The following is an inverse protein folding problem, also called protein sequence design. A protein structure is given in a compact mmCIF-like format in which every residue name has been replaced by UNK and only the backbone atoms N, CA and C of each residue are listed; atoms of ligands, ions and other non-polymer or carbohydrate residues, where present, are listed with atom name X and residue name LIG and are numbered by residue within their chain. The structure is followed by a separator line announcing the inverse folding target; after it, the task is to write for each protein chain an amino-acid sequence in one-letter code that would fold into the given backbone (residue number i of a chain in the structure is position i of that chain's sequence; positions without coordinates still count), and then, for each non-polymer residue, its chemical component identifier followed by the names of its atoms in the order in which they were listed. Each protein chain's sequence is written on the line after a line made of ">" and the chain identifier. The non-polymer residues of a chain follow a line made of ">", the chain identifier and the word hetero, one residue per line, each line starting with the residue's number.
data_IF_046895461493
#
_entry.id   IF_046895461493
#
_cell.length_a   1.000
_cell.length_b   1.000
_cell.length_c   1.000
_cell.angle_alpha   90.00
_cell.angle_beta   90.00
_cell.angle_gamma   90.00
#
_symmetry.space_group_name_H-M   'P 1'
#
loop_
_entity.id
_entity.type
_entity.pdbx_description
1 polymer ?
#
# COMPACT_ATOMS: atom_id res chain seq x y z
N UNK A 1 -13.99 -12.43 8.75
CA UNK A 1 -12.36 -11.50 8.96
C UNK A 1 -11.62 -12.23 8.12
N UNK A 2 -11.32 -11.95 6.54
CA UNK A 2 -10.42 -12.20 5.95
C UNK A 2 -9.25 -11.40 6.14
N UNK A 3 -7.91 -11.94 6.93
CA UNK A 3 -6.78 -11.14 6.86
C UNK A 3 -6.14 -11.78 5.52
N UNK A 4 -5.90 -11.08 4.28
CA UNK A 4 -5.04 -11.12 3.12
C UNK A 4 -3.85 -12.51 3.61
N UNK A 5 -4.06 -13.59 2.90
CA UNK A 5 -2.60 -14.22 2.93
C UNK A 5 -1.23 -13.52 2.04
N UNK A 6 -0.46 -14.11 2.85
CA UNK A 6 1.03 -13.38 2.00
C UNK A 6 0.79 -13.72 0.88
N UNK A 7 0.45 -15.10 0.01
CA UNK A 7 0.51 -15.30 -0.98
C UNK A 7 -0.73 -14.59 -1.97
N UNK A 8 -1.58 -14.26 -1.58
CA UNK A 8 -2.35 -13.35 -1.99
C UNK A 8 -2.11 -11.93 -1.70
N UNK A 9 -1.37 -11.91 -0.90
CA UNK A 9 -0.96 -10.37 -0.91
C UNK A 9 0.73 -10.10 -2.41
N UNK A 10 1.47 -11.08 -2.13
CA UNK A 10 2.25 -10.65 -3.44
C UNK A 10 1.89 -11.31 -4.99
N UNK A 11 0.61 -12.25 -4.68
CA UNK A 11 -0.01 -11.92 -6.23
C UNK A 11 -0.71 -10.68 -6.91
N UNK A 12 -1.01 -9.83 -5.66
CA UNK A 12 -1.71 -8.28 -6.04
C UNK A 12 -0.87 -7.29 -6.05
N UNK A 13 0.81 -7.74 -5.87
CA UNK A 13 1.58 -6.78 -6.22
C UNK A 13 2.36 -7.15 -7.40
N UNK A 14 2.57 -8.11 -7.69
CA UNK A 14 2.67 -8.93 -8.84
C UNK A 14 1.77 -8.14 -9.93
N UNK A 15 0.39 -8.29 -9.92
CA UNK A 15 -0.95 -7.42 -10.71
C UNK A 15 -0.19 -5.67 -11.10
N UNK A 16 0.38 -5.43 -9.81
CA UNK A 16 0.31 -4.24 -9.60
C UNK A 16 1.89 -3.22 -10.31
N UNK A 17 2.86 -4.76 -10.83
CA UNK A 17 4.05 -4.52 -11.27
C UNK A 17 3.98 -3.91 -12.85
N UNK A 18 5.10 -2.80 -12.93
CA UNK A 18 4.93 -2.31 -14.40
C UNK A 18 6.39 -3.42 -15.16
N UNK A 19 6.36 -3.77 -16.75
CA UNK A 19 7.04 -4.17 -17.63
C UNK A 19 8.72 -3.97 -17.06
N UNK A 20 9.14 -4.77 -16.64
CA UNK A 20 10.39 -4.85 -16.22
C UNK A 20 11.18 -4.81 -14.91
N UNK A 21 10.11 -5.11 -14.07
CA UNK A 21 10.55 -5.14 -12.42
C UNK A 21 10.45 -6.37 -12.08
N UNK A 22 11.42 -6.85 -11.33
CA UNK A 22 12.01 -8.09 -10.64
C UNK A 22 10.56 -8.69 -9.16
N UNK A 23 10.73 -9.49 -9.51
CA UNK A 23 9.32 -10.13 -8.54
C UNK A 23 9.27 -9.39 -7.34
N UNK A 24 7.77 -9.42 -6.95
CA UNK A 24 7.92 -9.21 -5.40
C UNK A 24 8.32 -9.82 -4.31
N UNK A 25 9.46 -9.92 -3.90
CA UNK A 25 9.36 -10.87 -2.48
C UNK A 25 8.46 -10.59 -1.46
N UNK A 26 8.67 -11.20 -0.46
CA UNK A 26 8.23 -10.52 1.22
C UNK A 26 8.37 -9.60 2.01
N UNK A 27 9.72 -9.20 1.51
CA UNK A 27 10.56 -7.86 1.87
C UNK A 27 9.74 -7.06 1.27
N UNK A 28 9.57 -7.00 0.12
CA UNK A 28 8.97 -6.00 -0.98
C UNK A 28 7.66 -5.82 -0.06
N UNK A 29 6.79 -6.46 -0.44
CA UNK A 29 5.93 -6.26 0.65
C UNK A 29 5.83 -5.82 1.55
N UNK A 30 6.39 -5.89 2.58
CA UNK A 30 6.55 -5.41 4.16
C UNK A 30 6.67 -3.59 3.62
N UNK A 31 7.73 -3.55 2.78
CA UNK A 31 8.34 -1.97 2.76
C UNK A 31 6.82 -1.29 2.09
N UNK A 32 6.42 -1.68 0.61
CA UNK A 32 5.18 -1.24 -0.19
C UNK A 32 4.13 -1.02 1.61
N UNK A 33 3.55 -2.12 1.82
CA UNK A 33 2.55 -1.89 2.64
C UNK A 33 2.94 -1.16 4.15
N UNK A 34 3.94 -1.00 4.33
CA UNK A 34 4.34 0.04 5.90
C UNK A 34 4.51 1.41 5.70
N UNK A 35 4.98 1.84 4.10
CA UNK A 35 4.42 3.33 3.25
C UNK A 35 3.52 3.49 3.24
N UNK A 36 2.96 2.35 2.73
CA UNK A 36 0.77 2.90 2.31
C UNK A 36 0.67 3.12 3.71
N UNK A 37 0.57 2.43 4.81
CA UNK A 37 0.25 2.44 5.97
C UNK A 37 0.25 4.20 6.66
N UNK A 38 1.76 4.85 6.13
CA UNK A 38 1.68 6.19 6.67
C UNK A 38 1.30 6.99 6.27
N UNK A 39 1.02 6.74 4.58
CA UNK A 39 0.44 7.62 3.63
C UNK A 39 -1.06 7.95 4.55
N UNK A 40 -1.90 6.60 4.88
CA UNK A 40 -2.93 6.64 4.91
C UNK A 40 -2.94 7.33 6.18
N UNK A 41 -1.94 7.02 7.54
CA UNK A 41 -2.14 7.76 8.53
C UNK A 41 -1.73 9.46 8.74
N UNK A 42 -0.61 9.87 7.77
CA UNK A 42 -1.02 11.43 7.70
C UNK A 42 -2.15 11.76 6.33
N UNK A 43 -2.93 11.20 5.73
CA UNK A 43 -4.06 11.37 5.52
C UNK A 43 -5.38 12.01 6.28
N UNK A 44 -5.55 10.84 7.40
CA UNK A 44 -6.01 11.27 8.19
C UNK A 44 -6.02 12.26 9.70
N UNK A 45 -4.99 12.66 9.68
CA UNK A 45 -4.07 13.45 10.65
C UNK A 45 -4.46 14.79 9.72
N UNK A 46 -3.61 14.49 8.22
CA UNK A 46 -4.47 16.63 7.77
C UNK A 46 -5.98 16.63 7.41
N UNK A 47 -6.55 15.14 7.46
CA UNK A 47 -8.00 15.83 7.97
C UNK A 47 -8.44 16.74 9.16
N UNK A 48 -7.68 16.20 10.29
CA UNK A 48 -8.23 16.83 11.33
C UNK A 48 -7.52 18.58 11.78
N UNK A 49 -6.59 18.64 10.65
CA UNK A 49 -5.75 20.37 11.00
C UNK A 49 -6.00 21.15 10.05
N UNK A 50 -7.14 20.93 9.02
CA UNK A 50 -7.61 21.65 7.95
C UNK A 50 -6.65 22.49 6.99
N UNK A 51 -5.44 21.60 7.23
CA UNK A 51 -4.57 21.96 5.73
C UNK A 51 -4.77 21.54 4.28
N UNK A 52 -4.54 21.80 3.50
CA UNK A 52 -4.76 21.78 2.21
C UNK A 52 -4.10 20.41 1.34
N UNK A 53 -5.12 20.14 0.61
CA UNK A 53 -5.39 18.34 0.06
C UNK A 53 -4.37 18.24 -0.59
N UNK A 54 -2.83 19.36 -0.52
CA UNK A 54 -1.77 18.41 -1.10
C UNK A 54 -1.29 17.63 -1.00
N UNK A 55 -1.71 16.08 -1.63
CA UNK A 55 -0.96 14.86 -1.96
C UNK A 55 -1.46 13.96 -1.44
N UNK A 56 -1.96 13.82 -0.24
CA UNK A 56 -2.48 12.37 0.65
C UNK A 56 -3.36 11.88 -0.33
N UNK A 57 -3.18 10.45 -0.93
CA UNK A 57 -4.68 9.85 -1.38
C UNK A 57 -5.27 8.92 -0.50
N UNK A 58 -6.49 9.04 -0.31
CA UNK A 58 -7.32 8.07 0.67
C UNK A 58 -6.77 7.30 0.66
N UNK A 59 -7.78 6.39 1.55
CA UNK A 59 -7.72 4.61 1.45
C UNK A 59 -8.57 4.27 0.21
N UNK A 60 -8.43 2.94 -0.84
CA UNK A 60 -9.38 2.85 -2.06
C UNK A 60 -10.08 2.03 -1.57
N UNK A 61 -9.48 1.20 0.11
CA UNK A 61 -10.85 -0.16 0.33
C UNK A 61 -11.08 0.71 1.60
N UNK A 62 -12.73 0.34 1.42
CA UNK A 62 -13.28 1.11 2.47
C UNK A 62 -13.12 -0.11 3.37
N UNK A 63 -12.23 -0.12 4.30
CA UNK A 63 -11.87 -1.50 5.56
C UNK A 63 -12.90 -1.31 6.87
N UNK A 64 -13.66 -2.13 7.06
CA UNK A 64 -14.13 -2.13 8.65
C UNK A 64 -13.08 -2.16 9.77
N UNK A 65 -11.67 -1.79 9.71
CA UNK A 65 -10.87 -2.12 10.64
C UNK A 65 -10.27 -0.33 10.74
N UNK A 66 -9.57 -0.27 12.00
CA UNK A 66 -9.44 1.04 12.27
C UNK A 66 -7.93 0.96 12.11
N UNK A 67 -6.91 -0.05 11.84
CA UNK A 67 -5.80 -0.45 11.92
C UNK A 67 -5.20 -0.19 10.16
N UNK A 68 -4.73 0.92 10.02
CA UNK A 68 -3.99 1.14 8.99
C UNK A 68 -3.04 0.43 8.58
N UNK A 69 -1.97 -0.45 8.56
CA UNK A 69 -1.48 -1.38 8.15
C UNK A 69 -2.72 -2.58 7.40
N UNK A 70 -3.85 -2.61 8.10
CA UNK A 70 -4.59 -4.16 7.65
C UNK A 70 -5.33 -3.29 6.32
N UNK A 71 -5.46 -2.01 6.28
CA UNK A 71 -5.70 -1.58 5.28
C UNK A 71 -4.84 -1.71 3.82
N UNK A 72 -3.87 -1.20 4.25
CA UNK A 72 -2.77 -1.18 3.08
C UNK A 72 -2.58 -2.52 2.96
N UNK A 73 -2.37 -3.79 3.37
CA UNK A 73 -2.50 -5.17 3.33
C UNK A 73 -3.71 -5.77 2.54
N UNK A 74 -4.66 -4.95 2.59
CA UNK A 74 -5.78 -5.31 1.64
C UNK A 74 -5.80 -4.38 0.14
N UNK A 75 -5.38 -3.39 0.29
CA UNK A 75 -5.37 -2.66 -1.01
C UNK A 75 -4.06 -3.32 -1.70
N UNK A 76 -2.95 -3.85 -1.06
CA UNK A 76 -2.03 -4.71 -1.69
C UNK A 76 -2.41 -5.57 -2.58
N UNK A 77 -3.31 -6.80 -1.53
CA UNK A 77 -3.68 -8.12 -1.93
C UNK A 77 -4.66 -7.81 -3.02
N UNK A 78 -5.75 -6.62 -3.43
CA UNK A 78 -6.50 -6.52 -4.44
C UNK A 78 -5.95 -5.86 -5.61
N UNK A 79 -4.56 -5.73 -5.78
CA UNK A 79 -3.64 -5.25 -6.81
C UNK A 79 -3.79 -3.66 -7.22
N UNK A 80 -4.74 -2.84 -5.93
CA UNK A 80 -4.76 -1.65 -6.58
C UNK A 80 -3.84 -0.76 -5.90
N UNK A 81 -2.70 -1.00 -5.68
CA UNK A 81 -1.55 -0.29 -5.16
C UNK A 81 -0.51 -0.12 -6.31
N UNK A 82 -0.52 0.88 -7.14
CA UNK A 82 0.94 1.63 -7.88
C UNK A 82 2.22 1.54 -7.13
N UNK A 83 3.25 0.55 -6.95
CA UNK A 83 4.47 1.26 -6.59
C UNK A 83 5.92 0.93 -7.99
N UNK A 84 6.94 1.45 -7.33
CA UNK A 84 7.99 1.04 -8.20
C UNK A 84 9.55 1.20 -7.44
N UNK A 85 10.17 0.12 -7.37
CA UNK A 85 11.45 -0.53 -7.16
C UNK A 85 12.52 0.62 -7.72
N UNK A 86 13.61 1.12 -6.75
CA UNK A 86 14.55 2.08 -7.38
C UNK A 86 15.37 1.25 -7.94
N UNK A 87 16.00 0.98 -9.27
CA UNK A 87 17.27 0.36 -9.31
C UNK A 87 18.62 0.88 -8.50
N UNK A 88 19.13 -0.17 -8.33
CA UNK A 88 20.34 0.04 -7.60
C UNK A 88 21.16 0.87 -8.74
N UNK A 89 21.92 2.02 -8.18
CA UNK A 89 22.81 2.80 -8.76
C UNK A 89 23.71 2.36 -8.91
N UNK A 90 24.29 2.20 -10.19
CA UNK A 90 25.91 1.88 -10.71
C UNK A 90 26.32 3.17 -9.95
#
# INVERSE_FOLDING_TARGET
>A
MNRPTIDEILAGLKKACGPGVEEPNRYTAVIVTAKRARQINSYYHSLGEGGAFEGFISPSVASFSRNYLSIALAEAARGELAYRIRPPRK
#
